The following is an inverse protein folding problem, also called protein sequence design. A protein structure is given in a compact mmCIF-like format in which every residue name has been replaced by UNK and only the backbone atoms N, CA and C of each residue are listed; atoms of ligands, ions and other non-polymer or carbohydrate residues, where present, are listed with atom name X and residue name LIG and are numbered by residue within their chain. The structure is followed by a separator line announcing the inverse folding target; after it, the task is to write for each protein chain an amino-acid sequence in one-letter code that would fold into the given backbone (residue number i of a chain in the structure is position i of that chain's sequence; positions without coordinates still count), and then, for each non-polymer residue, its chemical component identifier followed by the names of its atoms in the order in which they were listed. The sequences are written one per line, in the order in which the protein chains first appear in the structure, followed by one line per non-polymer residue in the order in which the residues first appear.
data_IF_319302840174
#
_entry.id   IF_319302840174
#
_cell.length_a   1.000
_cell.length_b   1.000
_cell.length_c   1.000
_cell.angle_alpha   90.00
_cell.angle_beta   90.00
_cell.angle_gamma   90.00
#
_symmetry.space_group_name_H-M   'P 1'
#
loop_
_entity.id
_entity.type
_entity.pdbx_description
1 polymer ?
#
# COMPACT_ATOMS: atom_id res chain seq x y z
N UNK A 1 24.42 3.15 -10.27
CA UNK A 1 24.40 2.13 -9.86
C UNK A 1 23.67 1.98 -10.83
N UNK A 2 24.85 0.74 -11.51
CA UNK A 2 24.28 -0.36 -12.50
C UNK A 2 22.98 -1.44 -12.18
N UNK A 3 22.81 -1.81 -12.41
CA UNK A 3 21.68 -2.95 -11.62
C UNK A 3 21.20 -3.86 -13.44
N UNK A 4 21.09 -4.95 -12.75
CA UNK A 4 19.82 -5.27 -13.45
C UNK A 4 18.69 -5.47 -12.97
N UNK A 5 17.80 -5.32 -13.96
CA UNK A 5 16.20 -4.55 -13.23
C UNK A 5 15.12 -5.38 -13.95
N UNK A 6 14.06 -5.77 -13.45
CA UNK A 6 12.40 -5.40 -13.71
C UNK A 6 11.81 -4.32 -13.87
N UNK A 7 11.12 -4.29 -14.74
CA UNK A 7 10.03 -3.44 -15.11
C UNK A 7 8.92 -3.87 -14.89
N UNK A 8 8.17 -3.61 -14.07
CA UNK A 8 6.12 -3.77 -14.15
C UNK A 8 5.81 -2.65 -14.77
N UNK A 9 4.56 -3.13 -15.34
CA UNK A 9 3.95 -2.22 -16.46
C UNK A 9 2.72 -2.29 -16.45
N UNK A 10 1.73 -0.92 -15.81
CA UNK A 10 0.34 -1.11 -15.45
C UNK A 10 -0.28 -0.41 -17.17
N UNK A 11 -0.80 -0.98 -17.83
CA UNK A 11 -1.22 -0.38 -19.11
C UNK A 11 -2.82 -0.79 -19.48
N UNK A 12 -3.39 0.57 -19.44
CA UNK A 12 -4.80 0.52 -20.02
C UNK A 12 -4.99 0.10 -21.47
N UNK A 13 -5.22 -0.61 -21.80
CA UNK A 13 -6.11 -1.09 -23.39
C UNK A 13 -7.29 0.21 -24.06
N UNK A 14 -7.41 -0.53 -25.23
CA UNK A 14 -8.69 0.77 -25.97
C UNK A 14 -10.11 0.47 -25.14
N UNK A 15 -10.38 -0.83 -24.89
CA UNK A 15 -11.10 -1.49 -24.28
C UNK A 15 -11.26 -0.78 -22.41
N UNK A 16 -10.90 -0.48 -22.03
CA UNK A 16 -10.33 -0.02 -20.50
C UNK A 16 -10.08 -0.83 -19.61
N UNK A 17 -9.75 -1.83 -20.01
CA UNK A 17 -9.39 -2.92 -19.50
C UNK A 17 -7.61 -3.06 -19.28
N UNK A 18 -7.19 -2.98 -17.89
CA UNK A 18 -5.91 -2.94 -17.43
C UNK A 18 -5.10 -4.59 -16.88
N UNK A 19 -4.02 -4.08 -17.81
CA UNK A 19 -3.13 -5.03 -17.85
C UNK A 19 -1.64 -5.17 -17.49
N UNK A 20 -0.68 -6.13 -17.23
CA UNK A 20 0.32 -6.65 -16.37
C UNK A 20 1.37 -6.58 -17.16
N UNK A 21 2.47 -6.11 -17.34
CA UNK A 21 3.41 -6.68 -18.18
C UNK A 21 4.85 -6.55 -17.49
N UNK A 22 5.52 -7.51 -17.41
CA UNK A 22 6.81 -7.79 -16.09
C UNK A 22 7.61 -7.72 -17.70
N UNK A 23 8.76 -6.99 -17.70
CA UNK A 23 9.88 -6.81 -18.65
C UNK A 23 11.45 -6.89 -17.61
N UNK A 24 12.17 -7.67 -18.09
CA UNK A 24 14.01 -7.63 -17.70
C UNK A 24 14.39 -7.36 -18.48
N UNK A 25 15.52 -6.70 -17.98
CA UNK A 25 16.79 -5.96 -18.56
C UNK A 25 17.33 -6.97 -19.72
N UNK A 26 17.88 -6.50 -20.79
CA UNK A 26 18.51 -7.67 -21.26
C UNK A 26 20.17 -7.49 -20.75
N UNK A 27 20.61 -6.19 -20.03
CA UNK A 27 21.72 -6.23 -19.53
C UNK A 27 21.83 -5.67 -17.80
N UNK A 28 22.57 -5.27 -17.26
CA UNK A 28 23.04 -4.20 -16.67
C UNK A 28 22.69 -2.75 -17.17
N UNK A 29 22.09 -1.84 -16.71
CA UNK A 29 21.52 -0.67 -16.84
C UNK A 29 21.75 0.25 -15.48
N UNK A 30 21.46 1.42 -15.93
CA UNK A 30 21.35 2.44 -14.85
C UNK A 30 19.84 3.04 -14.76
N UNK A 31 19.59 3.57 -13.85
CA UNK A 31 18.61 4.18 -13.47
C UNK A 31 17.33 5.16 -14.58
N UNK A 32 18.94 6.20 -14.95
CA UNK A 32 18.76 6.90 -16.08
C UNK A 32 18.02 5.96 -17.17
N UNK A 33 18.72 5.06 -18.19
CA UNK A 33 18.36 4.19 -18.98
C UNK A 33 16.86 3.82 -18.77
N UNK A 34 16.01 3.06 -17.63
CA UNK A 34 14.95 3.00 -17.45
C UNK A 34 13.93 3.38 -17.51
N UNK A 35 14.51 4.84 -17.04
CA UNK A 35 13.80 6.07 -17.37
C UNK A 35 13.39 6.58 -18.68
N UNK A 36 14.33 6.44 -18.96
CA UNK A 36 14.49 7.00 -20.39
C UNK A 36 13.62 5.97 -21.65
N UNK A 37 14.03 4.46 -21.12
CA UNK A 37 12.85 3.93 -22.06
C UNK A 37 11.80 4.02 -21.62
N UNK A 38 11.15 4.41 -20.24
CA UNK A 38 9.58 4.76 -20.06
C UNK A 38 9.22 5.33 -20.30
N UNK A 39 9.95 6.41 -20.68
CA UNK A 39 9.38 7.73 -21.09
C UNK A 39 9.51 7.60 -22.60
N UNK A 40 10.02 6.77 -23.05
CA UNK A 40 9.43 6.53 -24.72
C UNK A 40 8.64 5.71 -24.87
N UNK A 41 8.22 4.96 -23.97
CA UNK A 41 6.72 4.31 -24.45
C UNK A 41 5.46 4.85 -23.94
N UNK A 42 5.77 5.89 -22.88
CA UNK A 42 4.74 6.66 -22.54
C UNK A 42 4.32 7.84 -24.09
N UNK A 43 5.41 8.27 -24.65
CA UNK A 43 5.22 8.94 -26.06
C UNK A 43 4.23 8.48 -27.11
N UNK A 44 4.61 6.97 -27.21
CA UNK A 44 4.25 5.88 -28.47
C UNK A 44 2.80 6.25 -28.36
N UNK A 45 2.12 6.41 -27.63
CA UNK A 45 0.21 6.68 -27.89
C UNK A 45 -0.46 5.26 -27.75
N UNK A 46 0.35 4.33 -28.66
CA UNK A 46 -0.04 2.55 -28.85
C UNK A 46 -0.46 1.94 -26.92
N UNK A 47 -0.46 2.75 -26.53
CA UNK A 47 -0.36 1.95 -24.87
C UNK A 47 -0.77 3.27 -23.77
N UNK A 48 -1.71 3.21 -23.28
CA UNK A 48 -1.90 3.83 -21.83
C UNK A 48 -1.15 3.85 -20.71
N UNK A 49 -0.06 3.40 -20.37
CA UNK A 49 0.80 3.00 -19.65
C UNK A 49 0.14 4.39 -18.30
N UNK A 50 -0.39 3.49 -17.20
CA UNK A 50 -0.95 3.88 -15.90
C UNK A 50 0.04 4.57 -14.83
N UNK A 51 0.62 3.35 -14.78
CA UNK A 51 1.85 3.01 -13.76
C UNK A 51 3.06 2.27 -14.20
N UNK A 52 4.59 2.59 -13.87
CA UNK A 52 5.69 1.40 -13.96
C UNK A 52 6.15 1.15 -13.05
N UNK A 53 7.11 0.65 -12.43
CA UNK A 53 7.91 0.32 -11.03
C UNK A 53 9.17 -0.10 -11.75
N UNK A 54 10.48 0.13 -11.31
CA UNK A 54 12.01 -0.24 -11.86
C UNK A 54 12.28 -0.97 -10.71
N UNK A 55 12.68 -2.10 -10.34
CA UNK A 55 13.08 -2.75 -9.80
C UNK A 55 14.69 -3.52 -9.92
N UNK A 56 15.13 -3.32 -9.16
CA UNK A 56 16.88 -3.58 -8.70
C UNK A 56 16.73 -5.08 -8.77
N UNK A 57 16.96 -5.83 -9.12
CA UNK A 57 17.23 -7.33 -8.66
C UNK A 57 18.14 -7.98 -7.71
N UNK A 58 19.17 -6.94 -7.41
CA UNK A 58 20.38 -7.15 -7.08
C UNK A 58 20.26 -6.32 -5.70
N UNK A 59 19.72 -5.55 -5.12
CA UNK A 59 19.06 -4.92 -3.84
C UNK A 59 18.68 -6.23 -3.19
N UNK A 60 19.52 -6.09 -1.62
CA UNK A 60 18.89 -7.75 -1.00
C UNK A 60 17.43 -6.07 0.08
N UNK A 61 17.93 -4.87 0.24
CA UNK A 61 17.51 -4.33 1.26
C UNK A 61 15.62 -4.07 0.73
N UNK A 62 16.08 -2.84 -0.40
CA UNK A 62 14.89 -2.36 -1.11
C UNK A 62 15.15 -2.74 -2.70
N UNK A 63 14.72 -3.41 -3.35
CA UNK A 63 13.90 -3.92 -4.49
C UNK A 63 13.40 -2.65 -5.49
N UNK A 64 13.23 -2.50 -5.18
CA UNK A 64 12.20 -1.28 -5.43
C UNK A 64 13.10 0.00 -5.81
N UNK A 65 13.28 0.66 -6.92
CA UNK A 65 14.17 1.52 -6.61
C UNK A 65 13.33 3.21 -7.41
N UNK A 66 12.33 2.85 -8.22
CA UNK A 66 11.46 3.91 -9.01
C UNK A 66 10.36 3.21 -9.44
N UNK A 67 9.24 4.55 -9.28
CA UNK A 67 8.55 4.37 -9.58
C UNK A 67 7.19 6.06 -10.39
N UNK A 68 6.60 5.66 -11.67
CA UNK A 68 6.45 7.01 -12.62
C UNK A 68 5.10 8.14 -11.94
N UNK A 69 4.97 7.52 -10.95
CA UNK A 69 3.35 7.93 -10.53
C UNK A 69 3.01 8.22 -8.64
N UNK A 70 3.23 6.88 -8.47
CA UNK A 70 2.89 6.86 -6.86
C UNK A 70 4.39 7.16 -5.59
N UNK A 71 4.03 8.32 -4.93
CA UNK A 71 4.98 7.85 -4.08
C UNK A 71 4.26 8.38 -2.25
N UNK A 72 4.47 8.20 -1.44
CA UNK A 72 4.27 8.32 -0.68
C UNK A 72 5.33 9.94 0.33
N UNK A 73 4.69 10.89 0.04
CA UNK A 73 5.52 12.23 -0.09
C UNK A 73 6.18 12.60 0.91
N UNK A 74 5.64 11.75 2.14
CA UNK A 74 6.28 11.86 3.82
C UNK A 74 7.68 11.04 3.47
N UNK A 75 8.40 11.02 2.42
CA UNK A 75 9.83 10.16 3.34
C UNK A 75 10.78 10.84 2.06
N UNK A 76 10.44 11.85 1.69
CA UNK A 76 11.76 12.79 0.65
C UNK A 76 12.19 13.85 1.67
N UNK A 77 12.55 13.47 2.53
CA UNK A 77 13.30 15.07 3.20
C UNK A 77 15.19 14.48 3.55
N UNK A 78 15.75 15.04 3.63
CA UNK A 78 17.31 14.77 3.40
C UNK A 78 17.34 13.92 4.94
N UNK A 79 18.08 12.53 5.33
CA UNK A 79 17.65 12.07 6.74
C UNK A 79 18.78 12.70 7.21
N UNK A 80 18.19 13.42 8.62
CA UNK A 80 19.25 14.05 9.12
C UNK A 80 19.87 13.05 10.18
N UNK A 81 21.48 13.28 10.55
CA UNK A 81 21.78 12.35 11.82
C UNK A 81 20.96 11.78 12.85
N UNK A 82 19.83 12.66 13.36
CA UNK A 82 18.56 12.12 14.10
C UNK A 82 18.04 10.64 13.60
N UNK A 83 17.75 11.39 12.74
CA UNK A 83 16.78 10.23 11.79
C UNK A 83 17.38 8.76 12.13
N UNK A 84 18.11 8.74 11.63
CA UNK A 84 19.01 7.75 11.48
C UNK A 84 18.86 7.14 12.60
N UNK A 85 19.80 7.52 13.93
CA UNK A 85 19.86 7.53 15.42
C UNK A 85 17.77 7.13 16.00
N UNK A 86 17.16 7.18 15.60
CA UNK A 86 16.03 7.14 15.63
C UNK A 86 15.45 5.93 15.09
N UNK A 87 16.23 5.87 13.66
CA UNK A 87 15.50 4.30 13.39
C UNK A 87 16.51 3.07 13.92
N UNK A 88 17.54 3.32 14.01
CA UNK A 88 18.10 2.53 14.48
C UNK A 88 17.90 2.15 15.68
N UNK A 89 17.50 2.86 16.76
CA UNK A 89 16.94 2.69 18.06
C UNK A 89 15.61 1.50 18.02
N UNK A 90 14.82 2.40 17.01
CA UNK A 90 13.85 1.13 16.48
C UNK A 90 13.80 -0.38 16.39
N UNK A 91 14.87 -0.53 14.96
CA UNK A 91 15.44 -1.37 14.59
C UNK A 91 15.84 -2.51 15.69
N UNK A 92 16.61 -1.88 17.15
CA UNK A 92 17.19 -2.49 18.00
C UNK A 92 16.11 -2.84 19.22
N UNK A 93 15.31 -1.68 19.41
CA UNK A 93 14.22 -2.30 20.54
C UNK A 93 13.02 -2.34 20.51
N UNK A 94 12.77 -1.54 19.26
CA UNK A 94 10.90 -1.57 19.64
C UNK A 94 11.12 -2.32 17.69
N UNK A 95 11.22 -3.30 17.74
CA UNK A 95 11.05 -4.08 16.07
C UNK A 95 9.50 -3.90 15.93
N UNK A 96 8.48 -3.90 16.54
CA UNK A 96 6.75 -4.01 16.40
C UNK A 96 6.59 -2.19 15.97
N UNK A 97 7.54 -1.42 15.30
CA UNK A 97 7.32 0.08 15.37
C UNK A 97 8.23 0.58 14.16
N UNK A 98 7.59 0.92 12.88
CA UNK A 98 8.35 1.54 11.98
C UNK A 98 8.14 3.03 11.83
N UNK A 99 9.21 3.65 11.37
CA UNK A 99 8.85 5.31 11.71
C UNK A 99 8.62 5.73 9.72
N UNK A 100 7.89 6.27 9.44
CA UNK A 100 7.73 6.41 7.75
C UNK A 100 7.49 8.07 7.82
N UNK A 101 7.56 8.85 8.50
CA UNK A 101 7.55 10.05 8.67
C UNK A 101 8.43 11.35 8.50
N UNK A 102 9.02 12.48 8.45
CA UNK A 102 9.99 13.33 8.74
C UNK A 102 10.07 13.23 9.89
N UNK A 103 11.50 13.57 9.95
CA UNK A 103 11.99 13.50 11.32
C UNK A 103 12.39 14.70 11.84
N UNK A 104 11.53 15.42 12.25
CA UNK A 104 12.08 17.18 12.60
C UNK A 104 12.81 17.17 13.99
N UNK A 105 11.92 16.53 14.88
CA UNK A 105 12.84 16.18 16.37
C UNK A 105 12.23 15.19 17.38
N UNK A 106 13.13 15.07 18.88
CA UNK A 106 12.08 14.19 19.17
C UNK A 106 10.79 14.60 19.96
N UNK A 107 10.12 15.66 20.00
CA UNK A 107 8.93 16.28 20.79
C UNK A 107 8.06 16.38 19.38
N UNK A 108 8.13 16.24 18.29
CA UNK A 108 7.32 16.99 16.76
C UNK A 108 6.88 15.16 16.73
N UNK A 109 5.49 15.28 16.60
CA UNK A 109 4.75 13.90 16.13
C UNK A 109 5.24 13.94 14.86
N UNK A 110 5.26 12.70 14.57
CA UNK A 110 6.38 12.27 13.37
C UNK A 110 5.29 10.91 13.23
N UNK A 111 4.66 10.28 12.00
CA UNK A 111 3.92 9.16 11.26
C UNK A 111 5.18 8.13 11.91
N UNK A 112 4.14 6.83 12.44
CA UNK A 112 4.90 5.45 12.70
C UNK A 112 3.53 4.55 12.19
N UNK A 113 4.21 3.34 12.05
CA UNK A 113 3.17 2.30 11.59
C UNK A 113 4.03 1.24 12.78
N UNK A 114 2.90 0.32 12.93
CA UNK A 114 3.06 -0.93 13.86
C UNK A 114 3.07 -2.42 12.96
N UNK A 115 3.86 -3.39 13.10
CA UNK A 115 4.00 -4.45 12.58
C UNK A 115 1.97 -4.85 11.44
N UNK A 116 1.72 -4.76 12.74
CA UNK A 116 -0.22 -4.93 12.49
C UNK A 116 -0.35 -3.85 11.54
N UNK A 117 0.16 -3.09 10.58
CA UNK A 117 0.06 -2.37 9.49
C UNK A 117 -0.71 -0.96 10.23
N UNK A 118 -0.83 -0.78 11.40
CA UNK A 118 -2.02 0.85 12.03
C UNK A 118 -0.84 2.03 11.77
N UNK A 119 -1.25 3.24 11.24
CA UNK A 119 -0.81 4.10 11.25
C UNK A 119 -1.37 5.11 12.66
N UNK A 120 -0.60 5.75 12.81
CA UNK A 120 -0.84 7.01 14.37
C UNK A 120 0.75 7.95 14.35
N UNK A 121 0.48 9.47 14.38
CA UNK A 121 0.74 10.45 15.05
C UNK A 121 1.90 10.23 15.86
N UNK A 122 2.80 10.26 16.76
CA UNK A 122 3.32 10.34 17.85
C UNK A 122 4.54 10.75 17.88
N UNK A 123 5.28 11.21 18.84
CA UNK A 123 6.42 12.47 19.09
C UNK A 123 7.36 11.06 19.49
N UNK A 124 8.75 11.09 18.95
CA UNK A 124 9.46 10.09 19.28
C UNK A 124 10.20 9.82 20.20
N UNK A 125 10.05 10.72 21.21
CA UNK A 125 10.44 10.81 22.43
C UNK A 125 8.94 10.07 24.06
N UNK A 126 8.22 10.08 22.87
CA UNK A 126 6.55 9.29 23.38
C UNK A 126 7.30 7.55 23.77
N UNK A 127 7.59 7.43 22.58
CA UNK A 127 8.04 5.95 22.22
C UNK A 127 9.63 5.30 22.59
N UNK A 128 10.24 6.64 22.84
CA UNK A 128 11.64 5.94 23.32
C UNK A 128 11.59 6.19 25.23
N UNK A 129 11.22 6.88 25.27
CA UNK A 129 10.62 7.10 26.61
C UNK A 129 9.87 6.98 27.99
N UNK A 130 8.34 6.70 27.15
CA UNK A 130 7.07 6.59 27.66
C UNK A 130 6.84 4.77 27.18
N UNK A 131 7.28 4.92 26.42
CA UNK A 131 6.89 2.87 26.17
C UNK A 131 5.37 2.91 24.92
N UNK A 132 5.25 3.93 24.36
CA UNK A 132 3.67 4.29 23.83
C UNK A 132 3.64 3.04 22.60
N UNK A 133 2.88 2.42 22.72
CA UNK A 133 2.32 1.29 22.26
C UNK A 133 0.95 1.76 20.92
N UNK A 134 0.94 1.16 19.97
CA UNK A 134 -0.09 1.51 18.69
C UNK A 134 -1.42 1.42 19.66
N UNK A 135 -2.05 2.76 19.60
CA UNK A 135 -3.47 3.04 19.96
C UNK A 135 -4.30 1.99 19.55
N UNK A 136 -4.07 1.79 18.20
CA UNK A 136 -5.21 1.09 17.81
C UNK A 136 -5.41 -0.98 18.09
N UNK A 137 -3.97 -0.92 18.71
CA UNK A 137 -3.89 -2.36 18.88
C UNK A 137 -4.10 -2.53 20.19
N UNK A 138 -4.56 -1.82 20.96
CA UNK A 138 -5.11 -1.51 22.91
C UNK A 138 -6.59 -0.83 22.48
N UNK A 139 -6.79 -1.16 21.27
CA UNK A 139 -8.70 -0.98 21.37
C UNK A 139 -9.32 -2.10 21.62
N UNK A 140 -10.28 -2.62 22.15
CA UNK A 140 -11.28 -3.57 22.64
C UNK A 140 -12.14 -4.25 21.65
N UNK A 141 -11.96 -3.45 20.31
CA UNK A 141 -12.91 -3.57 19.47
C UNK A 141 -11.58 -5.26 18.82
N UNK A 142 -12.75 -5.95 18.11
CA UNK A 142 -12.83 -6.95 17.78
C UNK A 142 -12.95 -6.98 16.11
N UNK A 143 -11.89 -7.23 15.65
CA UNK A 143 -11.64 -7.21 13.94
C UNK A 143 -12.53 -8.45 13.50
N UNK A 144 -13.01 -8.33 12.46
CA UNK A 144 -13.55 -9.49 11.66
C UNK A 144 -12.82 -10.47 11.20
N UNK A 145 -13.26 -11.76 11.50
CA UNK A 145 -12.03 -12.77 10.99
C UNK A 145 -11.83 -12.56 10.02
N UNK A 146 -12.09 -12.00 8.84
CA UNK A 146 -11.42 -12.27 7.24
C UNK A 146 -10.01 -11.02 7.24
N UNK A 147 -10.62 -10.04 8.11
CA UNK A 147 -9.50 -8.70 8.41
C UNK A 147 -8.45 -9.33 9.20
N UNK A 148 -8.79 -10.36 10.30
CA UNK A 148 -7.95 -10.54 11.03
C UNK A 148 -7.21 -11.56 10.35
N UNK A 149 -7.64 -12.48 9.67
CA UNK A 149 -6.71 -13.40 8.51
C UNK A 149 -5.80 -13.06 7.95
N UNK A 150 -5.94 -11.77 7.31
CA UNK A 150 -5.51 -10.94 6.14
C UNK A 150 -4.07 -10.59 7.02
N UNK A 151 -4.80 -9.67 7.97
CA UNK A 151 -3.73 -9.19 8.86
C UNK A 151 -2.74 -10.12 8.82
N UNK A 152 -2.89 -11.71 9.72
CA UNK A 152 -1.66 -12.44 9.56
C UNK A 152 -1.21 -13.21 8.41
N UNK A 153 -2.04 -13.33 7.89
CA UNK A 153 -1.66 -13.79 6.59
C UNK A 153 0.05 -12.76 6.05
N UNK A 154 -0.34 -11.54 6.23
CA UNK A 154 0.38 -10.32 5.53
C UNK A 154 1.89 -10.39 6.80
N UNK A 155 1.77 -10.66 7.70
CA UNK A 155 2.66 -10.20 9.07
C UNK A 155 3.11 -11.49 8.81
N UNK A 156 3.00 -12.80 8.72
CA UNK A 156 3.45 -14.35 8.83
C UNK A 156 4.46 -14.49 7.49
N UNK A 157 4.37 -13.53 6.03
CA UNK A 157 4.93 -13.37 4.69
C UNK A 157 6.34 -12.24 4.66
N UNK A 158 6.03 -11.57 5.81
CA UNK A 158 7.04 -9.99 6.41
C UNK A 158 6.51 -9.20 5.01
N UNK A 159 5.04 -9.12 4.35
CA UNK A 159 4.79 -8.36 3.72
C UNK A 159 4.63 -6.37 4.69
N UNK A 160 4.80 -5.67 4.19
CA UNK A 160 4.61 -4.28 4.57
C UNK A 160 3.26 -3.81 4.30
N UNK A 161 2.31 -3.39 4.97
CA UNK A 161 1.10 -2.92 4.34
C UNK A 161 0.72 -1.82 5.95
N UNK A 162 -0.45 -1.02 5.19
CA UNK A 162 -1.18 -0.10 5.94
C UNK A 162 -2.19 -0.51 6.35
N UNK A 163 -3.00 -0.05 7.34
CA UNK A 163 -4.58 -0.70 7.83
C UNK A 163 -5.18 0.60 7.33
N UNK A 164 -6.51 0.86 6.63
CA UNK A 164 -7.49 1.60 7.05
C UNK A 164 -6.91 2.79 6.28
N UNK A 165 -6.16 2.80 5.42
CA UNK A 165 -5.05 4.03 4.57
C UNK A 165 -6.37 5.36 4.24
N UNK A 166 -6.33 6.19 4.78
CA UNK A 166 -7.54 7.30 4.07
C UNK A 166 -6.69 7.93 2.94
N UNK A 167 -7.40 7.99 1.71
CA UNK A 167 -7.39 8.50 0.37
C UNK A 167 -6.96 9.85 0.36
N UNK A 168 -7.47 10.73 1.60
CA UNK A 168 -7.12 11.89 1.34
C UNK A 168 -5.29 11.91 1.44
N UNK A 169 -4.48 10.96 1.99
CA UNK A 169 -3.09 10.99 1.46
C UNK A 169 -2.63 10.68 0.48
N UNK A 170 -3.32 10.38 -0.40
CA UNK A 170 -3.14 10.08 -1.44
C UNK A 170 -3.80 10.96 -2.72
N UNK A 171 -4.68 12.26 -1.81
CA UNK A 171 -4.95 13.27 -2.92
C UNK A 171 -6.22 13.17 -3.22
N UNK A 172 -6.72 12.19 -2.66
CA UNK A 172 -8.56 12.20 -2.97
C UNK A 172 -9.11 13.45 -1.75
N UNK A 173 -9.98 13.86 -2.33
CA UNK A 173 -10.84 14.42 -1.59
C UNK A 173 -11.62 14.37 -0.19
N UNK A 174 -12.55 13.30 -0.33
CA UNK A 174 -12.95 12.20 0.59
C UNK A 174 -11.76 11.80 1.84
N UNK A 175 -12.61 11.71 2.51
CA UNK A 175 -11.65 11.04 4.16
C UNK A 175 -11.93 9.58 4.00
N UNK A 176 -12.26 8.82 2.71
CA UNK A 176 -12.61 7.42 2.45
C UNK A 176 -11.15 6.55 2.94
N UNK A 177 -11.14 5.31 3.25
CA UNK A 177 -10.68 4.40 3.39
C UNK A 177 -10.47 3.15 3.09
N UNK A 178 -9.20 2.50 2.87
CA UNK A 178 -8.97 1.50 2.20
C UNK A 178 -8.66 0.25 3.44
N UNK A 179 -9.10 -0.34 3.09
CA UNK A 179 -8.65 -2.00 4.30
C UNK A 179 -7.46 -2.16 4.83
N UNK A 180 -6.79 -2.51 3.67
CA UNK A 180 -5.33 -2.68 3.68
C UNK A 180 -4.26 -2.16 2.16
N UNK A 181 -3.85 -1.41 2.16
CA UNK A 181 -2.35 -1.11 1.54
C UNK A 181 -1.35 -1.88 1.16
N UNK A 182 -0.85 -2.29 0.35
CA UNK A 182 0.54 -2.96 0.72
C UNK A 182 1.39 -2.32 -0.17
N UNK A 183 2.55 -2.48 0.57
CA UNK A 183 3.35 -1.67 0.40
C UNK A 183 4.88 -2.26 0.06
N UNK A 184 5.78 -1.59 -0.36
CA UNK A 184 7.27 -1.95 -0.67
C UNK A 184 7.95 -0.24 -0.33
N UNK A 185 8.67 -0.16 1.03
CA UNK A 185 9.20 1.11 1.33
C UNK A 185 8.10 2.23 1.18
N UNK A 186 8.36 3.37 0.42
CA UNK A 186 7.61 4.50 0.20
C UNK A 186 6.53 4.09 -0.68
N UNK A 187 6.54 2.98 -1.99
CA UNK A 187 5.78 2.84 -2.81
C UNK A 187 4.10 2.11 -2.29
N UNK A 188 3.11 2.34 -2.52
CA UNK A 188 1.99 1.45 -2.59
C UNK A 188 1.65 0.99 -3.67
N UNK A 189 1.62 -0.57 -3.67
CA UNK A 189 1.35 -1.58 -4.75
C UNK A 189 0.03 -1.67 -5.27
N UNK A 190 -0.98 -2.14 -4.61
CA UNK A 190 -1.58 -2.57 -4.64
C UNK A 190 -2.72 -2.49 -3.30
N UNK A 191 -4.05 -2.23 -3.19
CA UNK A 191 -5.10 -2.35 -2.38
C UNK A 191 -5.96 -3.54 -2.28
N UNK A 192 -6.05 -4.02 -0.89
CA UNK A 192 -7.32 -5.37 -0.66
C UNK A 192 -8.25 -4.53 -0.28
N UNK A 193 -9.54 -4.83 -0.41
CA UNK A 193 -10.76 -4.95 0.27
C UNK A 193 -11.57 -5.66 0.74
N UNK A 194 -11.64 -6.22 1.96
CA UNK A 194 -12.42 -7.41 2.69
C UNK A 194 -13.59 -6.87 2.60
N UNK A 195 -14.72 -7.41 1.51
CA UNK A 195 -16.17 -6.63 1.39
C UNK A 195 -17.10 -7.91 1.65
N UNK A 196 -17.81 -7.57 3.82
CA UNK A 196 -18.67 -7.95 4.12
C UNK A 196 -19.94 -8.46 3.59
N UNK A 197 -20.88 -9.28 4.00
CA UNK A 197 -22.09 -9.12 3.23
C UNK A 197 -22.96 -8.26 2.90
N UNK A 198 -22.67 -7.29 3.52
CA UNK A 198 -23.25 -6.19 3.54
C UNK A 198 -22.87 -5.26 1.77
N UNK A 199 -22.01 -6.04 1.13
CA UNK A 199 -21.28 -5.28 -0.04
C UNK A 199 -22.85 -5.88 -1.20
N UNK A 200 -23.18 -7.05 -0.73
CA UNK A 200 -23.88 -8.07 -2.01
C UNK A 200 -25.47 -8.16 -1.52
N UNK A 201 -26.29 -8.04 -0.89
CA UNK A 201 -27.97 -7.96 -0.43
C UNK A 201 -27.99 -6.92 0.15
N UNK A 202 -28.75 -6.19 -0.74
CA UNK A 202 -29.62 -5.27 -0.65
C UNK A 202 -30.54 -5.54 1.18
N UNK A 203 -29.81 -4.80 1.81
CA UNK A 203 -29.98 -5.18 3.28
C UNK A 203 -31.50 -4.05 3.75
N UNK A 204 -32.64 -4.90 3.52
CA UNK A 204 -33.65 -4.05 3.89
C UNK A 204 -33.61 -3.82 5.58
N UNK A 205 -32.89 -4.16 6.44
CA UNK A 205 -32.60 -3.29 7.81
C UNK A 205 -32.74 -2.45 7.78
N UNK A 206 -33.66 -1.36 8.76
CA UNK A 206 -33.40 -0.12 8.62
C UNK A 206 -32.03 0.58 9.28
N UNK A 207 -31.58 -0.43 10.23
CA UNK A 207 -30.47 -0.23 11.15
C UNK A 207 -29.10 0.51 10.31
N UNK A 208 -28.86 0.24 8.84
CA UNK A 208 -27.58 0.29 7.95
C UNK A 208 -28.40 1.01 6.79
N UNK A 209 -29.79 1.47 7.33
CA UNK A 209 -30.28 3.10 6.28
C UNK A 209 -30.98 2.35 4.84
N UNK A 210 -31.33 1.01 4.93
CA UNK A 210 -32.16 0.32 4.42
C UNK A 210 -31.53 -0.02 2.51
N UNK A 211 -32.47 0.72 1.72
CA UNK A 211 -32.43 0.87 0.32
C UNK A 211 -31.33 1.61 -0.07
N UNK A 212 -31.44 2.66 0.47
CA UNK A 212 -30.94 4.11 0.27
C UNK A 212 -29.55 4.14 0.91
N UNK A 213 -29.55 3.15 2.07
CA UNK A 213 -27.57 2.84 2.41
C UNK A 213 -26.96 2.16 1.94
N UNK A 214 -27.69 1.48 1.48
CA UNK A 214 -27.14 0.31 0.08
C UNK A 214 -26.43 0.84 -0.85
N UNK A 215 -27.72 1.93 -1.67
CA UNK A 215 -26.97 2.65 -2.94
C UNK A 215 -25.67 3.33 -2.66
N UNK A 216 -25.95 3.89 -1.30
CA UNK A 216 -24.76 4.93 -0.88
C UNK A 216 -23.60 4.14 -0.80
N UNK A 217 -23.78 2.93 -0.14
CA UNK A 217 -22.78 2.40 0.32
C UNK A 217 -22.18 1.72 -1.14
N UNK A 218 -22.77 1.11 -2.19
CA UNK A 218 -22.07 0.87 -3.71
C UNK A 218 -21.42 1.68 -3.97
N UNK A 219 -22.54 3.38 -4.19
CA UNK A 219 -21.64 4.25 -5.17
C UNK A 219 -20.38 4.85 -3.94
N UNK A 220 -20.40 4.90 -2.66
CA UNK A 220 -19.08 4.91 -2.33
C UNK A 220 -17.70 4.03 -2.49
N UNK A 221 -17.88 2.54 -2.81
CA UNK A 221 -17.12 1.78 -3.31
C UNK A 221 -16.40 2.24 -4.41
N UNK A 222 -17.75 1.82 -5.46
CA UNK A 222 -17.40 2.43 -6.95
C UNK A 222 -16.45 3.75 -7.40
N UNK A 223 -16.71 5.03 -6.58
CA UNK A 223 -15.84 6.13 -6.31
C UNK A 223 -14.45 6.24 -5.25
N UNK A 224 -14.32 5.24 -4.69
CA UNK A 224 -12.78 4.97 -3.59
C UNK A 224 -12.39 3.79 -4.97
N UNK A 225 -12.62 2.96 -5.57
CA UNK A 225 -12.20 2.10 -7.13
C UNK A 225 -11.79 2.49 -8.25
N UNK A 226 -12.30 3.63 -8.68
CA UNK A 226 -12.41 4.60 -9.78
C UNK A 226 -11.19 5.33 -9.13
N UNK A 227 -11.47 6.08 -8.45
CA UNK A 227 -10.08 7.01 -7.41
C UNK A 227 -8.52 6.15 -7.55
N UNK A 228 -8.67 4.76 -6.88
CA UNK A 228 -7.55 4.22 -6.63
C UNK A 228 -6.92 3.85 -8.42
N UNK A 229 -7.87 2.98 -8.89
CA UNK A 229 -7.54 2.48 -10.35
C UNK A 229 -6.86 3.84 -11.02
N UNK A 230 -7.53 5.04 -11.06
CA UNK A 230 -7.34 6.18 -11.99
C UNK A 230 -5.90 7.22 -11.39
N UNK A 231 -5.39 6.50 -9.93
CA UNK A 231 -3.66 6.98 -9.45
C UNK A 231 -2.80 5.85 -10.27
N UNK A 232 -3.58 4.59 -10.31
CA UNK A 232 -2.30 3.69 -10.90
C UNK A 232 -2.24 2.44 -9.57
N UNK A 233 -3.08 2.43 -8.63
CA UNK A 233 -3.21 1.67 -7.77
C UNK A 233 -4.64 0.51 -7.48
N UNK A 234 -4.09 -0.34 -8.51
CA UNK A 234 -4.66 -1.26 -8.06
C UNK A 234 -5.81 -1.69 -6.93
N UNK A 235 -7.21 -1.82 -7.52
CA UNK A 235 -7.79 -2.61 -6.10
C UNK A 235 -8.29 -4.34 -6.36
N UNK A 236 -7.97 -5.11 -5.10
CA UNK A 236 -8.64 -6.45 -4.99
C UNK A 236 -9.48 -6.28 -4.36
N UNK A 237 -10.85 -6.71 -4.39
CA UNK A 237 -11.88 -6.94 -3.38
C UNK A 237 -11.97 -8.52 -3.72
N UNK A 238 -12.16 -8.85 -2.19
CA UNK A 238 -12.22 -10.09 -1.97
C UNK A 238 -13.60 -10.39 -0.40
N UNK A 239 -14.71 -11.06 -1.41
CA UNK A 239 -15.69 -11.45 -0.94
C UNK A 239 -15.54 -12.10 0.97
N UNK A 240 -16.61 -11.50 1.49
CA UNK A 240 -16.87 -12.54 2.86
C UNK A 240 -17.04 -13.88 2.42
N UNK A 241 -17.33 -14.40 1.22
CA UNK A 241 -17.48 -15.78 1.26
C UNK A 241 -16.49 -16.57 0.60
N UNK A 242 -15.58 -16.15 0.33
CA UNK A 242 -14.48 -16.50 0.27
C UNK A 242 -13.54 -17.68 1.19
N UNK A 243 -13.89 -18.47 1.19
CA UNK A 243 -12.77 -19.05 2.42
C UNK A 243 -11.37 -19.16 2.96
N UNK A 244 -10.35 -19.57 3.32
CA UNK A 244 -9.23 -18.91 3.91
C UNK A 244 -8.36 -19.37 2.74
N UNK A 245 -8.44 -20.57 2.27
CA UNK A 245 -7.30 -20.98 1.46
C UNK A 245 -7.52 -19.38 -0.16
N UNK A 246 -8.96 -19.73 -0.64
CA UNK A 246 -9.09 -18.59 -1.91
C UNK A 246 -8.76 -17.23 -1.55
N UNK A 247 -8.63 -16.95 -0.21
CA UNK A 247 -8.02 -15.27 0.26
C UNK A 247 -6.75 -15.16 0.10
N UNK A 248 -6.00 -16.41 0.03
CA UNK A 248 -4.50 -16.58 0.42
C UNK A 248 -4.16 -16.74 -0.81
N UNK A 249 -4.67 -17.71 -1.66
CA UNK A 249 -4.34 -17.85 -3.53
C UNK A 249 -4.41 -16.01 -4.33
N UNK A 250 -5.55 -15.50 -3.79
CA UNK A 250 -5.67 -14.21 -4.47
C UNK A 250 -4.35 -13.28 -3.88
N UNK A 251 -4.15 -13.34 -2.68
CA UNK A 251 -3.10 -12.47 -2.46
C UNK A 251 -1.61 -12.75 -2.93
N UNK A 252 -1.65 -14.05 -2.59
CA UNK A 252 -0.46 -14.57 -3.10
C UNK A 252 -0.03 -14.48 -4.92
N UNK A 253 -1.10 -14.59 -5.51
CA UNK A 253 -0.99 -13.64 -6.77
C UNK A 253 -0.57 -12.24 -6.97
N UNK A 254 -1.01 -11.58 -6.38
CA UNK A 254 -0.76 -10.52 -6.25
C UNK A 254 0.50 -9.88 -5.72
N UNK A 255 0.81 -10.73 -4.60
CA UNK A 255 2.31 -10.66 -4.09
C UNK A 255 3.42 -11.21 -5.12
N UNK A 256 2.81 -12.26 -5.73
CA UNK A 256 4.12 -12.42 -7.55
C UNK A 256 4.26 -11.94 -8.24
N UNK A 257 2.68 -10.85 -8.84
CA UNK A 257 2.21 -9.80 -9.41
C UNK A 257 3.53 -9.18 -9.26
N UNK A 258 3.59 -8.25 -8.19
CA UNK A 258 4.35 -7.39 -7.76
C UNK A 258 6.14 -8.04 -7.50
N UNK A 259 6.42 -9.00 -7.28
CA UNK A 259 7.79 -9.59 -6.97
C UNK A 259 7.93 -9.15 -5.36
N UNK A 260 7.21 -9.63 -4.82
CA UNK A 260 7.33 -9.40 -3.51
C UNK A 260 7.58 -10.61 -2.59
N UNK A 261 7.26 -11.87 -2.84
CA UNK A 261 7.57 -13.10 -2.82
C UNK A 261 7.72 -13.95 -3.84
#
# INVERSE_FOLDING_TARGET
MVFRGIIILLVKDSYGCIHFYKKKSRGPAELTQYKEYLQNLEKKKDIQLIQSYVINKENKDSKYVWCSHLIRKEIDENISPNHQKYIDYLANNRSDITFIGPYKSMRTKGLHVCFRGHEWKVAPVKIKKDGENCPSCNRSYKESYGAEFITHFLIKNDIVFIKELSLKKLGFEYDYRMDFVVCQGKYPLFVIEYNGIQHYKYMKSEYFGGFKGSRKRMLRDKIKRNFCWGIGLPVVDIPYSETNNQIEETIIYFLKLYELI
#
